data_IF_547037941741
#
_entry.id   IF_547037941741
#
_cell.length_a   1.000
_cell.length_b   1.000
_cell.length_c   1.000
_cell.angle_alpha   90.00
_cell.angle_beta   90.00
_cell.angle_gamma   90.00
#
_symmetry.space_group_name_H-M   'P 1'
#
loop_
_entity.id
_entity.type
_entity.pdbx_description
1 polymer ?
#
# COMPACT_ATOMS: atom_id res chain seq x y z
N UNK A 1 18.54 -36.49 2.10
CA UNK A 1 18.86 -35.33 1.40
C UNK A 1 18.13 -34.05 2.20
N UNK A 2 19.10 -33.11 3.32
CA UNK A 2 18.33 -31.92 3.79
C UNK A 2 18.38 -30.66 2.60
N UNK A 3 16.91 -30.73 2.29
CA UNK A 3 17.00 -29.59 2.06
C UNK A 3 16.68 -27.71 2.64
N UNK A 4 17.78 -27.20 2.60
CA UNK A 4 17.82 -26.22 3.29
C UNK A 4 16.92 -25.34 2.34
N UNK A 5 15.67 -24.64 3.26
CA UNK A 5 15.14 -23.59 2.76
C UNK A 5 15.71 -22.19 3.20
N UNK A 6 16.29 -21.51 2.51
CA UNK A 6 17.03 -20.27 2.80
C UNK A 6 15.99 -19.19 3.09
N UNK A 7 15.42 -18.84 4.21
CA UNK A 7 14.32 -18.11 4.60
C UNK A 7 15.41 -16.32 4.51
N UNK A 8 14.49 -15.72 3.22
CA UNK A 8 15.11 -14.05 3.21
C UNK A 8 15.39 -13.43 4.50
N UNK A 9 16.87 -13.60 5.31
CA UNK A 9 17.03 -13.46 6.44
C UNK A 9 16.57 -11.27 6.73
N UNK A 10 16.04 -11.36 8.03
CA UNK A 10 16.15 -10.04 8.40
C UNK A 10 17.18 -9.51 8.99
N UNK A 11 18.32 -8.67 8.33
CA UNK A 11 19.17 -8.13 8.48
C UNK A 11 18.94 -6.94 9.41
N UNK A 12 19.18 -7.06 10.74
CA UNK A 12 18.64 -6.05 11.77
C UNK A 12 19.87 -4.84 11.75
N UNK A 13 20.72 -5.10 10.87
CA UNK A 13 22.01 -3.72 10.57
C UNK A 13 21.04 -2.98 9.25
N UNK A 14 20.11 -3.26 9.04
CA UNK A 14 19.43 -2.34 7.61
C UNK A 14 19.53 -0.96 7.92
N UNK A 15 20.12 -0.43 6.77
CA UNK A 15 19.39 1.47 7.31
C UNK A 15 18.31 1.81 8.06
N UNK A 16 17.91 2.65 8.93
CA UNK A 16 17.22 3.33 9.15
C UNK A 16 16.66 4.27 8.23
N UNK A 17 15.96 4.12 7.12
CA UNK A 17 14.97 4.97 6.41
C UNK A 17 14.11 6.02 6.94
N UNK A 18 14.47 7.29 5.64
CA UNK A 18 13.72 8.58 6.41
C UNK A 18 13.15 9.10 5.04
N UNK A 19 11.80 9.54 5.09
CA UNK A 19 11.39 10.51 3.78
C UNK A 19 9.93 10.45 3.82
N UNK A 20 9.26 10.19 3.34
CA UNK A 20 7.72 10.43 3.07
C UNK A 20 7.02 8.94 2.64
N UNK A 21 5.60 8.70 3.02
CA UNK A 21 4.57 7.63 2.76
C UNK A 21 4.60 7.88 1.38
N UNK A 22 4.92 6.52 0.57
CA UNK A 22 4.62 6.63 -0.51
C UNK A 22 3.54 6.50 -1.18
N UNK A 23 2.18 6.56 -0.30
CA UNK A 23 0.58 6.37 -0.64
C UNK A 23 0.12 6.31 1.03
N UNK A 24 -0.73 6.71 0.33
CA UNK A 24 -2.25 6.29 1.69
C UNK A 24 -2.17 5.18 2.57
N UNK A 25 -1.92 5.64 3.42
CA UNK A 25 -1.49 4.17 4.50
C UNK A 25 -2.97 3.94 5.56
N UNK A 26 -3.15 2.97 6.32
CA UNK A 26 -4.25 2.67 6.90
C UNK A 26 -3.88 2.19 8.16
N UNK A 27 -4.24 2.45 9.46
CA UNK A 27 -3.53 2.15 10.44
C UNK A 27 -5.38 1.82 11.86
N UNK A 28 -5.26 0.60 12.23
CA UNK A 28 -5.76 0.50 13.23
C UNK A 28 -5.00 0.67 15.06
N UNK A 29 -5.40 1.20 15.34
CA UNK A 29 -4.17 2.24 16.32
C UNK A 29 -3.34 2.68 16.03
N UNK A 30 -2.15 2.09 16.19
CA UNK A 30 -0.90 2.19 16.11
C UNK A 30 -0.26 1.63 14.77
N UNK A 31 -0.76 0.43 14.58
CA UNK A 31 -0.65 -0.85 13.28
C UNK A 31 -0.69 -0.50 11.85
N UNK A 32 0.13 -0.73 11.20
CA UNK A 32 -0.51 -0.31 10.10
C UNK A 32 0.31 -1.80 9.11
N UNK A 33 -0.71 -2.54 8.55
CA UNK A 33 -0.86 -3.90 7.83
C UNK A 33 -0.01 -3.57 6.55
N UNK A 34 0.75 -4.68 5.94
CA UNK A 34 0.79 -5.08 4.48
C UNK A 34 -0.48 -4.85 3.82
N UNK A 35 -1.31 -5.34 4.67
CA UNK A 35 -2.64 -4.88 3.79
C UNK A 35 -3.68 -4.33 3.48
N UNK A 36 -2.98 -3.18 4.50
CA UNK A 36 -3.94 -1.74 4.11
C UNK A 36 -5.31 -1.29 4.38
N UNK A 37 -5.84 -1.94 5.14
CA UNK A 37 -7.43 -2.09 5.09
C UNK A 37 -7.75 -0.64 4.75
N UNK A 38 -8.83 -0.11 4.00
CA UNK A 38 -9.51 0.55 3.20
C UNK A 38 -9.89 1.32 4.44
N UNK A 39 -11.12 0.53 5.58
CA UNK A 39 -11.90 1.00 6.26
C UNK A 39 -11.41 1.58 7.45
N UNK A 40 -10.28 1.79 7.69
CA UNK A 40 -9.38 1.89 9.06
C UNK A 40 -9.26 3.73 8.50
N UNK A 41 -8.73 4.25 10.02
CA UNK A 41 -8.22 5.85 10.05
C UNK A 41 -7.25 6.03 8.74
N UNK A 42 -7.35 6.83 7.69
CA UNK A 42 -5.88 7.15 6.73
C UNK A 42 -4.93 7.77 7.21
N UNK A 43 -3.54 7.72 6.61
CA UNK A 43 -2.60 8.66 6.82
C UNK A 43 -2.41 8.67 5.26
N UNK A 44 -2.14 10.21 5.21
CA UNK A 44 -2.37 10.70 3.56
C UNK A 44 -0.72 10.03 3.03
N UNK A 45 -0.48 9.89 2.16
CA UNK A 45 0.78 9.91 1.03
C UNK A 45 0.96 11.19 1.30
N UNK A 46 2.55 10.98 1.01
CA UNK A 46 3.72 12.21 1.89
C UNK A 46 3.69 12.54 2.92
N UNK A 47 3.24 12.36 3.94
CA UNK A 47 3.32 12.25 5.08
C UNK A 47 4.72 12.23 5.68
N UNK A 48 5.04 13.00 6.12
CA UNK A 48 6.50 12.59 7.19
C UNK A 48 6.96 11.38 7.58
N UNK A 49 8.05 10.30 6.91
CA UNK A 49 8.59 9.13 8.05
C UNK A 49 9.86 8.95 8.43
N UNK A 50 9.87 8.23 9.23
CA UNK A 50 11.13 7.76 9.89
C UNK A 50 11.05 6.57 10.80
N UNK A 51 12.04 5.56 9.99
CA UNK A 51 12.07 4.29 10.81
C UNK A 51 12.51 4.45 11.89
N UNK A 52 12.68 3.95 12.98
CA UNK A 52 13.14 3.89 14.70
C UNK A 52 13.87 2.70 14.91
N UNK A 53 13.45 1.50 14.19
CA UNK A 53 14.26 0.65 14.30
C UNK A 53 13.23 -0.87 13.69
N UNK A 54 14.16 -2.18 13.31
CA UNK A 54 13.64 -3.26 13.38
C UNK A 54 13.50 -4.52 14.29
N UNK A 55 12.26 -5.11 13.77
CA UNK A 55 12.04 -6.02 14.70
C UNK A 55 11.33 -6.98 13.93
N UNK A 56 11.30 -8.18 14.30
CA UNK A 56 11.34 -10.11 13.70
C UNK A 56 9.77 -9.73 12.18
N UNK A 57 8.91 -9.14 12.57
CA UNK A 57 8.03 -8.83 11.50
C UNK A 57 7.58 -7.06 11.18
N UNK A 58 8.06 -6.49 11.77
CA UNK A 58 7.52 -4.80 12.26
C UNK A 58 8.75 -4.14 12.32
N UNK A 59 8.35 -3.10 11.43
CA UNK A 59 9.08 -2.07 11.91
C UNK A 59 8.79 -0.63 12.40
N UNK A 60 9.26 0.12 13.66
CA UNK A 60 8.77 0.67 14.36
C UNK A 60 9.26 2.10 13.59
N UNK A 61 8.17 3.19 13.62
CA UNK A 61 8.27 4.47 13.09
C UNK A 61 7.95 5.63 13.68
N UNK A 62 8.37 6.41 13.25
CA UNK A 62 7.58 7.69 13.46
C UNK A 62 6.78 8.66 12.26
N UNK A 63 5.47 8.88 12.33
CA UNK A 63 5.07 9.79 10.92
C UNK A 63 4.51 10.94 11.76
N UNK A 64 5.00 12.18 10.95
CA UNK A 64 4.09 13.14 11.57
C UNK A 64 4.32 13.59 13.22
N UNK A 65 5.10 12.89 13.60
CA UNK A 65 5.72 12.83 15.38
C UNK A 65 4.64 12.47 15.57
N UNK A 66 4.27 11.04 15.55
CA UNK A 66 3.13 9.87 16.29
C UNK A 66 4.01 8.83 15.84
N UNK A 67 4.16 7.94 16.63
CA UNK A 67 5.18 6.68 16.97
C UNK A 67 3.60 5.61 16.16
N UNK A 68 4.19 4.99 14.92
CA UNK A 68 3.38 3.69 14.46
C UNK A 68 4.30 2.85 14.34
N UNK A 69 3.88 1.47 13.91
CA UNK A 69 4.46 0.00 13.65
C UNK A 69 4.05 -0.54 12.02
N UNK A 70 4.93 -0.36 11.28
CA UNK A 70 4.62 -1.29 9.87
C UNK A 70 4.71 -2.92 10.13
N UNK A 71 3.86 -3.19 10.29
CA UNK A 71 3.87 -4.78 10.01
C UNK A 71 3.17 -5.38 9.05
N UNK A 72 4.64 -6.77 8.67
CA UNK A 72 4.51 -7.54 7.68
C UNK A 72 3.69 -8.64 8.29
N UNK A 73 2.33 -8.74 7.82
CA UNK A 73 1.52 -9.65 8.16
C UNK A 73 1.78 -10.81 7.41
N UNK A 74 1.38 -10.56 5.66
CA UNK A 74 0.95 -11.81 5.58
C UNK A 74 2.20 -11.69 4.17
N UNK A 75 3.07 -10.88 3.73
CA UNK A 75 3.69 -10.91 2.89
C UNK A 75 5.21 -11.55 2.63
N UNK A 76 5.61 -12.13 3.92
CA UNK A 76 6.43 -12.45 4.34
C UNK A 76 7.10 -13.59 3.85
N UNK A 77 6.84 -14.14 2.77
CA UNK A 77 7.20 -15.52 1.98
C UNK A 77 7.08 -15.37 0.55
N UNK A 78 7.28 -13.88 0.70
CA UNK A 78 7.16 -13.50 -0.71
C UNK A 78 8.47 -12.14 -0.96
N UNK A 79 9.06 -11.61 0.32
CA UNK A 79 9.86 -10.72 0.56
C UNK A 79 10.03 -9.88 1.95
N UNK A 80 11.37 -9.46 2.21
CA UNK A 80 11.83 -9.34 3.64
C UNK A 80 11.02 -7.98 4.19
N UNK A 81 10.82 -8.07 5.73
CA UNK A 81 10.37 -6.69 6.02
C UNK A 81 10.69 -5.25 5.67
N UNK A 82 12.54 -5.41 5.46
CA UNK A 82 13.28 -4.27 4.81
C UNK A 82 12.56 -4.05 3.29
N UNK A 83 12.56 -4.93 2.28
CA UNK A 83 11.91 -4.65 1.29
C UNK A 83 11.22 -4.28 1.27
N UNK A 84 9.68 -4.57 1.97
CA UNK A 84 8.50 -4.07 1.88
C UNK A 84 8.57 -2.77 2.76
N UNK A 85 9.47 -2.13 3.95
CA UNK A 85 9.40 -1.22 4.27
C UNK A 85 9.95 -0.21 3.29
N UNK A 86 11.15 -0.65 2.50
CA UNK A 86 11.41 0.57 1.77
C UNK A 86 10.71 0.98 -0.14
N UNK A 87 9.38 0.21 0.27
CA UNK A 87 8.84 0.28 -0.66
C UNK A 87 7.72 1.58 -0.25
N UNK A 88 7.23 1.43 0.79
CA UNK A 88 6.23 2.45 1.97
C UNK A 88 7.28 3.97 2.15
N UNK A 89 9.02 3.90 2.59
CA UNK A 89 9.39 4.89 2.52
C UNK A 89 10.29 5.49 1.77
N UNK A 90 9.35 6.76 0.92
CA UNK A 90 9.94 7.13 -0.11
C UNK A 90 10.45 8.15 0.14
N UNK A 91 12.18 8.69 -0.97
CA UNK A 91 12.84 9.40 -0.83
C UNK A 91 12.00 11.33 -1.04
N UNK A 92 11.38 10.93 -2.27
CA UNK A 92 10.82 12.43 -2.70
C UNK A 92 9.46 12.12 -2.61
N UNK A 93 8.91 13.64 -2.00
CA UNK A 93 7.32 13.78 -1.38
C UNK A 93 6.66 13.42 -2.69
N UNK A 94 5.67 12.37 -2.65
CA UNK A 94 4.47 11.93 -3.64
C UNK A 94 4.04 13.23 -4.36
N UNK A 95 3.36 14.07 -3.01
CA UNK A 95 2.37 15.20 -3.21
C UNK A 95 3.18 15.80 -4.41
N UNK A 96 4.00 16.48 -4.63
CA UNK A 96 5.00 16.85 -6.12
C UNK A 96 4.23 16.21 -7.01
N UNK A 97 4.71 14.89 -7.14
CA UNK A 97 3.90 14.10 -8.44
C UNK A 97 2.36 14.01 -8.50
N UNK A 98 1.51 14.06 -7.23
CA UNK A 98 0.15 13.71 -7.24
C UNK A 98 -0.62 14.56 -7.59
N UNK A 99 0.19 16.30 -7.39
CA UNK A 99 -0.35 17.54 -7.82
C UNK A 99 -0.17 17.69 -9.51
N UNK A 100 0.32 16.88 -10.27
CA UNK A 100 0.94 17.12 -11.62
C UNK A 100 -0.40 16.12 -12.49
N UNK A 101 -0.75 15.42 -11.44
CA UNK A 101 -2.19 14.39 -12.24
C UNK A 101 -3.32 15.19 -12.23
N UNK A 102 -4.58 15.06 -13.50
CA UNK A 102 -5.59 15.65 -13.46
C UNK A 102 -6.52 15.36 -12.21
N UNK A 103 -7.29 16.48 -12.67
CA UNK A 103 -8.18 16.69 -11.30
C UNK A 103 -9.13 15.47 -10.58
N UNK A 104 -9.57 14.90 -11.36
CA UNK A 104 -10.26 13.57 -11.03
C UNK A 104 -9.34 12.56 -10.33
N UNK A 105 -8.34 11.86 -10.58
CA UNK A 105 -7.32 11.43 -10.07
C UNK A 105 -6.67 12.24 -8.51
N UNK A 106 -6.11 13.54 -8.56
CA UNK A 106 -5.65 13.46 -7.64
C UNK A 106 -7.00 13.62 -6.39
N UNK A 107 -8.08 13.69 -7.06
CA UNK A 107 -9.39 14.29 -5.43
C UNK A 107 -9.64 12.98 -5.24
N UNK A 108 -9.69 10.92 -6.42
CA UNK A 108 -9.59 10.05 -6.11
C UNK A 108 -8.19 10.07 -4.81
N UNK A 109 -7.13 9.85 -4.97
CA UNK A 109 -6.00 9.81 -4.51
C UNK A 109 -6.15 10.36 -2.85
N UNK A 110 -6.76 11.87 -2.89
CA UNK A 110 -6.87 12.37 -1.61
C UNK A 110 -7.86 11.55 -0.91
N UNK A 111 -8.81 10.89 -1.64
CA UNK A 111 -10.21 10.25 -0.94
C UNK A 111 -9.49 8.67 -0.33
N UNK A 112 -8.86 8.29 -0.85
CA UNK A 112 -8.52 7.32 -0.61
C UNK A 112 -9.01 6.07 -1.59
N UNK A 113 -9.62 6.44 -2.78
CA UNK A 113 -10.11 5.97 -3.88
C UNK A 113 -9.81 6.13 -5.28
N UNK A 114 -10.58 4.67 -5.93
CA UNK A 114 -9.96 4.92 -7.34
C UNK A 114 -10.81 5.08 -8.16
N UNK A 115 -10.55 5.44 -9.54
CA UNK A 115 -11.23 5.72 -10.46
C UNK A 115 -10.38 5.33 -11.84
N UNK A 116 -11.34 4.81 -12.72
CA UNK A 116 -10.93 3.57 -14.02
C UNK A 116 -9.91 5.23 -14.98
N UNK A 117 -8.91 4.41 -15.37
CA UNK A 117 -8.01 5.06 -16.21
C UNK A 117 -6.91 5.66 -15.73
N UNK A 118 -6.64 5.27 -13.92
CA UNK A 118 -5.24 5.36 -13.08
C UNK A 118 -4.35 3.97 -13.66
N UNK A 119 -3.16 4.52 -13.87
CA UNK A 119 -2.07 3.85 -13.20
C UNK A 119 -1.70 3.01 -12.39
N UNK A 120 -0.46 2.14 -12.48
CA UNK A 120 -0.94 1.17 -11.19
C UNK A 120 -0.44 2.10 -9.84
N UNK A 121 0.81 3.14 -10.27
CA UNK A 121 1.80 3.75 -9.09
C UNK A 121 0.26 4.58 -8.55
N UNK A 122 -0.22 5.37 -9.52
CA UNK A 122 -1.47 6.25 -9.25
C UNK A 122 -2.25 5.48 -8.20
N UNK A 123 -3.06 4.19 -8.57
CA UNK A 123 -3.47 3.45 -7.61
C UNK A 123 -2.63 2.92 -6.26
N UNK A 124 -1.31 2.53 -6.19
CA UNK A 124 -0.51 2.58 -5.10
C UNK A 124 -0.99 3.75 -4.49
N UNK A 125 -0.55 5.17 -4.61
CA UNK A 125 -0.77 6.34 -4.12
C UNK A 125 -2.12 6.31 -3.59
N UNK A 126 -2.88 6.14 -4.13
CA UNK A 126 -4.47 6.15 -3.34
C UNK A 126 -4.38 4.99 -2.15
N UNK A 127 -4.49 3.36 -2.57
CA UNK A 127 -4.76 2.60 -2.18
C UNK A 127 -3.78 1.36 -1.29
N UNK A 128 -2.39 2.33 -1.53
CA UNK A 128 -0.97 1.11 -1.25
C UNK A 128 -1.22 0.19 -2.26
N UNK A 129 0.16 -0.82 -1.75
CA UNK A 129 0.53 -1.68 -2.65
C UNK A 129 -0.32 -2.96 -2.47
N UNK A 130 -0.81 -3.57 -3.71
CA UNK A 130 -1.40 -4.89 -3.60
C UNK A 130 -0.57 -5.85 -2.65
N UNK A 131 -0.81 -6.59 -1.58
CA UNK A 131 -0.61 -7.88 -0.75
C UNK A 131 0.25 -8.64 -1.82
N UNK A 132 1.88 -9.01 -1.59
CA UNK A 132 2.08 -9.67 -2.07
C UNK A 132 2.09 -11.53 -2.12
N UNK A 133 1.49 -11.82 -1.16
CA UNK A 133 1.16 -13.21 -0.67
C UNK A 133 -0.34 -13.52 -2.11
N UNK A 134 -0.90 -12.30 -2.45
CA UNK A 134 -2.24 -12.57 -3.22
C UNK A 134 -1.74 -11.95 -4.49
N UNK A 135 -0.75 -11.14 -4.81
CA UNK A 135 -0.72 -10.31 -6.10
C UNK A 135 0.99 -10.68 -6.45
N UNK A 136 1.94 -12.06 -6.81
CA UNK A 136 2.88 -12.07 -6.85
C UNK A 136 3.83 -11.34 -7.79
N UNK A 137 2.81 -10.86 -8.80
CA UNK A 137 3.46 -9.79 -9.94
C UNK A 137 2.82 -8.47 -9.93
N UNK A 138 3.46 -7.40 -9.67
CA UNK A 138 3.11 -5.92 -9.99
C UNK A 138 2.25 -5.75 -11.19
N UNK A 139 2.89 -6.67 -12.14
CA UNK A 139 2.22 -6.77 -13.66
C UNK A 139 1.12 -7.03 -14.39
N UNK A 140 0.12 -8.06 -12.92
CA UNK A 140 -0.74 -9.26 -13.17
C UNK A 140 -1.86 -8.69 -13.56
N UNK A 141 -2.38 -9.34 -14.81
CA UNK A 141 -3.87 -8.77 -15.35
C UNK A 141 -4.79 -7.89 -14.42
N UNK A 142 -4.95 -8.81 -13.04
CA UNK A 142 -5.94 -8.63 -12.03
C UNK A 142 -4.58 -8.57 -10.81
N UNK A 143 -5.37 -7.64 -9.95
CA UNK A 143 -5.09 -7.39 -8.48
C UNK A 143 -6.46 -7.66 -7.71
N UNK A 144 -5.71 -8.58 -6.48
CA UNK A 144 -6.71 -8.87 -5.47
C UNK A 144 -6.09 -7.71 -4.16
N UNK A 145 -7.13 -7.26 -3.61
CA UNK A 145 -7.55 -6.29 -2.91
C UNK A 145 -8.35 -5.99 -1.37
N UNK A 146 -8.13 -5.64 -0.44
CA UNK A 146 -9.31 -5.26 0.75
C UNK A 146 -9.50 -3.95 1.27
N UNK A 147 -11.05 -3.78 1.81
CA UNK A 147 -11.48 -2.47 2.30
C UNK A 147 -11.12 -3.19 4.12
N UNK A 148 -11.65 -4.66 4.14
CA UNK A 148 -11.36 -5.15 5.67
C UNK A 148 -10.96 -6.54 5.58
N UNK A 149 -10.96 -7.39 6.45
CA UNK A 149 -10.44 -9.23 6.54
C UNK A 149 -12.13 -9.57 5.56
N UNK A 150 -13.25 -8.89 5.30
CA UNK A 150 -14.05 -9.37 4.57
C UNK A 150 -15.12 -8.69 3.46
N UNK A 151 -14.25 -7.55 2.97
CA UNK A 151 -14.53 -7.12 1.63
C UNK A 151 -13.49 -6.82 1.13
N UNK A 152 -12.98 -7.78 0.25
CA UNK A 152 -12.37 -8.11 -1.32
C UNK A 152 -12.80 -7.47 -2.13
N UNK A 153 -12.02 -6.56 -3.34
CA UNK A 153 -11.90 -6.14 -4.33
C UNK A 153 -11.15 -6.65 -5.39
N UNK A 154 -11.67 -6.51 -6.52
CA UNK A 154 -10.17 -6.97 -7.90
C UNK A 154 -10.28 -6.07 -8.37
N UNK A 155 -9.02 -5.48 -9.16
CA UNK A 155 -8.74 -4.34 -9.68
C UNK A 155 -8.23 -5.23 -11.54
N UNK A 156 -9.32 -5.01 -12.54
CA UNK A 156 -8.69 -5.16 -13.72
C UNK A 156 -8.11 -4.39 -14.18
N UNK A 157 -6.80 -4.83 -15.04
CA UNK A 157 -6.09 -4.05 -15.63
C UNK A 157 -5.89 -4.00 -17.44
N UNK A 158 -5.97 -3.15 -17.71
CA UNK A 158 -6.13 -2.75 -19.60
C UNK A 158 -3.90 -3.69 -20.25
N UNK A 159 -4.07 -4.14 -21.37
CA UNK A 159 -3.34 -4.44 -21.26
C UNK A 159 -2.08 -3.12 -21.29
N UNK A 160 -2.29 -1.93 -21.43
CA UNK A 160 -1.63 -0.93 -21.63
C UNK A 160 -1.03 -0.10 -20.23
N UNK A 161 -1.38 -1.24 -18.78
CA UNK A 161 -1.11 -0.91 -17.61
C UNK A 161 -2.22 0.44 -17.47
N UNK A 162 -3.49 0.49 -17.29
CA UNK A 162 -4.79 1.19 -16.87
C UNK A 162 -5.55 0.69 -16.21
N UNK A 163 -6.56 1.20 -15.17
CA UNK A 163 -7.44 0.48 -14.44
C UNK A 163 -8.44 0.39 -15.01
N UNK A 164 -8.87 -0.59 -15.78
CA UNK A 164 -9.93 -0.96 -16.46
C UNK A 164 -11.24 -1.02 -15.53
N UNK A 165 -11.47 -1.52 -14.35
CA UNK A 165 -12.56 -2.12 -13.90
C UNK A 165 -12.39 -2.37 -12.40
N UNK A 166 -12.86 -2.08 -11.62
CA UNK A 166 -13.15 -1.92 -10.10
C UNK A 166 -14.00 -3.29 -9.83
N UNK A 167 -13.90 -4.73 -9.52
CA UNK A 167 -15.08 -5.59 -9.16
C UNK A 167 -14.95 -5.71 -7.99
N UNK A 168 -16.54 -6.07 -6.81
CA UNK A 168 -16.74 -6.27 -5.84
C UNK A 168 -17.80 -6.98 -6.04
N UNK A 169 -17.45 -8.15 -4.60
CA UNK A 169 -19.30 -9.20 -4.62
C UNK A 169 -20.16 -7.99 -4.11
N UNK A 170 -20.43 -6.89 -3.55
CA UNK A 170 -21.51 -5.98 -2.99
C UNK A 170 -21.48 -4.71 -3.10
N UNK A 171 -22.41 -4.05 -3.75
CA UNK A 171 -22.53 -2.15 -3.24
C UNK A 171 -21.45 -1.37 -2.60
N UNK A 172 -21.36 -1.90 -1.57
CA UNK A 172 -21.16 -1.68 0.27
C UNK A 172 -19.55 -1.35 -0.18
N UNK A 173 -18.71 -2.23 -0.73
CA UNK A 173 -17.36 -2.73 -0.70
C UNK A 173 -17.08 -1.49 -1.77
N UNK A 174 -17.91 -1.62 -2.86
CA UNK A 174 -17.28 -0.93 -4.21
C UNK A 174 -17.99 0.56 -4.03
N UNK A 175 -18.90 1.16 -2.73
CA UNK A 175 -18.86 2.48 -2.87
C UNK A 175 -17.95 2.31 -1.94
N UNK A 176 -17.30 2.10 -1.01
CA UNK A 176 -15.98 2.33 -0.08
C UNK A 176 -14.55 2.83 -0.68
N UNK A 177 -14.18 1.84 -1.99
CA UNK A 177 -13.50 2.04 -3.15
C UNK A 177 -13.39 3.05 -3.81
N UNK A 178 -14.75 3.09 -4.71
CA UNK A 178 -15.17 3.76 -5.99
C UNK A 178 -15.31 5.09 -5.95
N UNK A 179 -14.28 5.99 -6.80
CA UNK A 179 -14.48 7.04 -6.37
C UNK A 179 -16.11 8.03 -7.47
N UNK A 180 -16.48 8.18 -7.08
CA UNK A 180 -17.94 9.22 -7.55
C UNK A 180 -17.57 10.66 -7.45
N UNK A 181 -17.44 11.29 -8.88
CA UNK A 181 -17.82 12.82 -8.76
C UNK A 181 -18.87 13.46 -8.33
N UNK A 182 -19.21 13.85 -7.15
CA UNK A 182 -20.61 14.51 -6.87
C UNK A 182 -20.74 15.70 -7.80
#
# INVERSE_FOLDING_TARGET
MAGCKTGVGEDASAPLLQGYTCCNLHAENDWISDSNYLTLPMIPAGSPIRVTGYGSNRASVDIGGKPYRLGHDYGRAQESLQQWVGKIVVPADPKLRIAKYPANIRDAIRAGKLVTGMSREQVVQAVGYPLTSENPSFEAPTWRMWVSSFGEYQLNWTASGRLKEIVAADPTTLNLVEFKRH
#
